data_IF_664733489497
#
_entry.id   IF_664733489497
#
_cell.length_a   1.000
_cell.length_b   1.000
_cell.length_c   1.000
_cell.angle_alpha   90.00
_cell.angle_beta   90.00
_cell.angle_gamma   90.00
#
_symmetry.space_group_name_H-M   'P 1'
#
loop_
_entity.id
_entity.type
_entity.pdbx_description
1 polymer ?
#
# COMPACT_ATOMS: atom_id res chain seq x y z
N UNK A 1 12.48 -14.71 -12.29
CA UNK A 1 11.17 -14.00 -12.49
C UNK A 1 10.88 -13.73 -10.71
N UNK A 2 10.73 -12.51 -10.16
CA UNK A 2 10.43 -11.49 -8.64
C UNK A 2 9.45 -12.10 -8.35
N UNK A 3 8.75 -12.59 -8.87
CA UNK A 3 7.09 -13.17 -7.85
C UNK A 3 7.41 -14.52 -7.93
N UNK A 4 8.52 -15.28 -8.37
CA UNK A 4 8.74 -16.94 -8.06
C UNK A 4 9.94 -16.16 -6.82
N UNK A 5 10.81 -15.68 -6.88
CA UNK A 5 11.46 -15.18 -5.59
C UNK A 5 10.85 -15.11 -4.27
N UNK A 6 9.39 -14.65 -4.24
CA UNK A 6 8.80 -14.67 -3.59
C UNK A 6 7.71 -15.38 -3.11
N UNK A 7 7.52 -16.57 -3.82
CA UNK A 7 6.82 -17.43 -3.56
C UNK A 7 5.14 -16.94 -4.38
N UNK A 8 5.31 -16.08 -4.87
CA UNK A 8 3.97 -15.19 -5.16
C UNK A 8 3.06 -15.22 -4.02
N UNK A 9 4.13 -14.54 -2.68
CA UNK A 9 3.40 -13.64 -1.79
C UNK A 9 3.60 -12.55 -1.90
N UNK A 10 2.69 -11.73 -1.55
CA UNK A 10 2.76 -10.05 -1.02
C UNK A 10 3.78 -9.80 -0.01
N UNK A 11 4.75 -9.57 -0.39
CA UNK A 11 6.04 -9.24 0.52
C UNK A 11 5.17 -7.90 1.56
N UNK A 12 4.34 -6.70 1.00
CA UNK A 12 3.74 -6.22 1.93
C UNK A 12 2.72 -6.04 3.23
N UNK A 13 1.90 -7.05 2.69
CA UNK A 13 0.90 -8.17 3.66
C UNK A 13 1.47 -8.93 4.15
N UNK A 14 2.96 -9.43 4.65
CA UNK A 14 3.86 -9.97 5.33
C UNK A 14 4.93 -9.28 6.45
N UNK A 15 4.24 -7.99 6.31
CA UNK A 15 5.31 -7.07 7.15
C UNK A 15 6.88 -7.05 6.71
N UNK A 16 7.42 -8.12 5.51
CA UNK A 16 8.23 -7.75 5.36
C UNK A 16 9.38 -7.14 4.64
N UNK A 17 8.63 -5.93 4.02
CA UNK A 17 8.80 -4.66 3.33
C UNK A 17 7.96 -3.83 3.30
N UNK A 18 7.84 -2.79 3.76
CA UNK A 18 6.72 -1.24 3.62
C UNK A 18 7.28 -0.24 2.63
N UNK A 19 6.46 0.58 2.64
CA UNK A 19 6.75 2.16 2.10
C UNK A 19 7.12 3.14 3.38
N UNK A 20 8.12 3.75 3.50
CA UNK A 20 7.87 4.80 4.15
C UNK A 20 6.61 6.29 3.79
N UNK A 21 6.27 6.34 2.60
CA UNK A 21 5.16 7.44 2.92
C UNK A 21 4.32 6.96 2.71
N UNK A 22 3.97 6.07 2.58
CA UNK A 22 2.44 4.72 2.87
C UNK A 22 2.64 3.63 3.65
N UNK A 23 2.89 3.91 5.02
CA UNK A 23 2.99 2.38 5.82
C UNK A 23 1.88 1.89 6.24
N UNK A 24 1.95 0.68 6.14
CA UNK A 24 1.01 -0.40 6.41
C UNK A 24 0.61 -0.68 7.55
N UNK A 25 -0.79 0.03 8.24
CA UNK A 25 -0.90 -0.11 9.18
C UNK A 25 -2.04 -1.76 9.41
N UNK A 26 -1.99 -2.18 8.86
CA UNK A 26 -3.06 -3.70 8.80
C UNK A 26 -2.31 -4.17 9.26
N UNK A 27 -3.36 -6.01 10.10
CA UNK A 27 -2.63 -6.87 10.39
C UNK A 27 -2.12 -7.42 9.33
N UNK A 28 -0.65 -8.56 10.03
CA UNK A 28 -0.16 -9.66 8.55
C UNK A 28 -1.19 -10.30 8.36
N UNK A 29 -1.11 -10.76 6.66
CA UNK A 29 -1.86 -11.64 6.23
C UNK A 29 -0.94 -11.86 4.94
N UNK A 30 -1.17 -13.60 5.02
CA UNK A 30 -0.67 -14.41 3.93
C UNK A 30 -2.20 -13.73 2.14
N UNK A 31 -1.46 -13.07 1.49
CA UNK A 31 -1.51 -13.11 0.42
C UNK A 31 -1.12 -12.91 -0.78
N UNK A 32 -2.00 -13.11 -2.04
CA UNK A 32 -1.23 -13.68 -3.54
C UNK A 32 -0.60 -12.06 -4.07
N UNK A 33 0.66 -12.36 -4.48
CA UNK A 33 0.82 -11.38 -5.11
C UNK A 33 0.62 -11.32 -6.70
N UNK A 34 0.34 -10.18 -7.09
CA UNK A 34 -0.23 -9.84 -8.52
C UNK A 34 0.69 -9.20 -9.22
N UNK A 35 1.50 -8.20 -8.89
CA UNK A 35 2.65 -7.23 -9.73
C UNK A 35 4.28 -7.32 -8.76
N UNK A 36 5.09 -6.74 -9.71
CA UNK A 36 5.81 -6.18 -9.42
C UNK A 36 5.99 -4.57 -9.19
N UNK A 37 6.05 -4.33 -8.48
CA UNK A 37 6.53 -2.74 -7.61
C UNK A 37 7.95 -2.26 -7.75
N UNK A 38 8.75 -0.92 -8.18
CA UNK A 38 9.59 -0.50 -8.59
C UNK A 38 9.65 0.15 -7.16
N UNK A 39 10.61 0.32 -5.99
CA UNK A 39 10.64 1.00 -4.70
C UNK A 39 11.31 2.48 -5.21
N UNK A 40 11.94 2.45 -6.46
CA UNK A 40 12.49 3.37 -6.83
C UNK A 40 12.09 3.52 -8.41
N UNK A 41 11.09 4.76 -8.08
CA UNK A 41 10.62 4.78 -9.85
C UNK A 41 11.36 5.03 -11.57
N UNK A 42 11.19 3.82 -12.07
CA UNK A 42 11.72 3.90 -13.22
C UNK A 42 12.12 4.87 -14.18
N UNK A 43 11.25 5.94 -14.14
CA UNK A 43 11.32 7.10 -14.88
C UNK A 43 12.54 8.07 -14.47
N UNK A 44 12.98 7.79 -12.90
CA UNK A 44 13.89 8.39 -12.22
C UNK A 44 14.91 7.66 -12.54
N UNK A 45 15.01 6.48 -12.60
CA UNK A 45 16.21 5.82 -11.85
C UNK A 45 16.33 4.32 -12.91
N UNK A 46 16.27 4.50 -14.34
CA UNK A 46 15.86 3.57 -15.23
C UNK A 46 17.22 2.47 -15.15
N UNK A 47 18.58 2.87 -14.44
CA UNK A 47 19.61 1.96 -14.63
C UNK A 47 18.97 0.87 -13.14
N UNK A 48 18.22 1.58 -12.37
CA UNK A 48 17.45 0.23 -11.44
C UNK A 48 16.66 -0.53 -11.78
N UNK A 49 15.63 -0.43 -12.88
CA UNK A 49 14.91 -1.00 -13.12
C UNK A 49 14.74 -2.51 -13.15
N UNK A 50 15.71 -3.14 -13.17
CA UNK A 50 15.68 -4.93 -13.11
C UNK A 50 16.57 -5.04 -11.83
N UNK A 51 17.06 -3.81 -11.12
CA UNK A 51 17.85 -4.54 -10.03
C UNK A 51 17.15 -5.34 -8.70
N UNK A 52 17.45 -6.33 -8.53
CA UNK A 52 16.28 -7.72 -7.19
C UNK A 52 16.30 -6.66 -6.19
N UNK A 53 16.91 -5.65 -5.67
CA UNK A 53 16.70 -4.93 -4.63
C UNK A 53 15.97 -4.03 -4.61
N UNK A 54 15.77 -3.38 -5.87
CA UNK A 54 14.64 -2.48 -6.17
C UNK A 54 13.45 -2.88 -6.86
N UNK A 55 13.20 -4.24 -6.36
CA UNK A 55 11.79 -4.65 -6.89
C UNK A 55 11.23 -5.78 -5.81
N UNK A 56 10.26 -5.74 -5.69
CA UNK A 56 9.05 -6.10 -4.73
C UNK A 56 7.79 -6.40 -5.23
N UNK A 57 7.31 -7.99 -4.87
CA UNK A 57 6.23 -8.29 -5.25
C UNK A 57 5.23 -8.17 -4.36
N UNK A 58 4.05 -7.53 -4.54
CA UNK A 58 2.90 -6.96 -4.05
C UNK A 58 1.32 -7.47 -4.69
N UNK A 59 0.66 -7.33 -3.70
CA UNK A 59 -0.56 -7.54 -4.35
C UNK A 59 -1.68 -6.45 -4.87
N UNK A 60 -2.49 -6.03 -5.52
CA UNK A 60 -3.20 -5.28 -6.49
C UNK A 60 -3.25 -4.27 -5.38
N UNK A 61 -4.09 -4.28 -4.32
CA UNK A 61 -4.41 -3.32 -3.28
C UNK A 61 -3.00 -2.64 -2.60
N UNK A 62 -1.90 -3.24 -2.61
CA UNK A 62 -0.54 -2.73 -1.94
C UNK A 62 -0.42 -2.20 -2.91
N UNK A 63 -0.04 -2.35 -4.03
CA UNK A 63 0.46 -1.54 -5.06
C UNK A 63 -0.07 -0.38 -5.27
N UNK A 64 -1.32 -0.33 -5.65
CA UNK A 64 -2.22 0.89 -5.77
C UNK A 64 -1.78 1.46 -4.33
N UNK A 65 -1.95 1.40 -3.15
CA UNK A 65 -1.77 2.13 -1.88
C UNK A 65 -0.42 2.64 -1.93
N UNK A 66 0.52 2.06 -2.10
CA UNK A 66 2.24 2.42 -2.08
C UNK A 66 2.34 3.49 -3.47
N UNK A 67 1.60 3.36 -4.71
CA UNK A 67 1.47 4.46 -5.81
C UNK A 67 0.69 5.25 -5.60
N UNK A 68 0.06 5.73 -4.32
CA UNK A 68 -0.28 7.01 -3.99
C UNK A 68 -1.95 7.19 -4.69
N UNK A 69 -2.22 6.12 -5.63
CA UNK A 69 -3.65 5.62 -6.21
C UNK A 69 -4.64 5.25 -5.76
N UNK A 70 -4.42 5.38 -4.27
CA UNK A 70 -5.63 5.12 -3.81
C UNK A 70 -6.57 5.89 -3.45
N UNK A 71 -7.35 5.72 -4.16
CA UNK A 71 -9.15 6.69 -4.15
C UNK A 71 -9.72 6.54 -2.46
N UNK A 72 -9.39 6.02 -1.68
CA UNK A 72 -10.02 5.27 -0.55
C UNK A 72 -9.47 6.79 0.45
N UNK A 73 -8.08 7.77 0.40
CA UNK A 73 -8.18 9.06 0.76
C UNK A 73 -9.01 9.76 1.03
N UNK A 74 -10.01 9.76 -0.04
CA UNK A 74 -11.43 10.82 -0.40
C UNK A 74 -13.25 10.09 0.59
N UNK A 75 -12.69 8.89 1.52
CA UNK A 75 -13.57 8.34 2.34
C UNK A 75 -13.07 8.74 3.76
N UNK A 76 -11.92 9.32 3.72
CA UNK A 76 -11.84 10.15 5.51
C UNK A 76 -12.06 11.20 5.79
N UNK A 77 -11.78 12.55 4.81
CA UNK A 77 -12.53 12.93 4.90
C UNK A 77 -13.87 13.99 5.04
N UNK A 78 -15.24 12.39 4.99
CA UNK A 78 -16.49 13.19 4.62
C UNK A 78 -16.87 12.29 5.97
N UNK A 79 -16.65 12.01 6.72
CA UNK A 79 -16.90 11.97 8.63
C UNK A 79 -17.54 13.22 8.76
N UNK A 80 -18.43 13.93 8.36
CA UNK A 80 -18.61 15.14 9.17
C UNK A 80 -19.09 15.07 10.73
N UNK A 81 -18.53 15.27 11.65
CA UNK A 81 -18.89 14.83 12.87
C UNK A 81 -20.46 15.45 12.83
N UNK A 82 -21.18 14.72 13.59
CA UNK A 82 -22.48 15.12 14.22
C UNK A 82 -22.98 15.80 14.65
N UNK A 83 -23.24 16.92 15.06
CA UNK A 83 -23.37 18.10 15.80
C UNK A 83 -24.05 17.23 17.28
N UNK A 84 -23.98 17.14 18.35
CA UNK A 84 -24.07 16.84 19.71
C UNK A 84 -24.79 17.86 19.78
N UNK A 85 -26.83 17.61 19.53
CA UNK A 85 -27.08 18.57 20.47
C UNK A 85 -27.45 17.81 21.85
N UNK A 86 -26.85 18.61 22.64
CA UNK A 86 -27.47 18.22 23.79
C UNK A 86 -29.11 18.95 24.72
N UNK A 87 -29.85 18.12 24.28
CA UNK A 87 -31.27 18.83 24.38
C UNK A 87 -31.50 18.37 26.06
N UNK A 88 -30.83 19.23 27.27
CA UNK A 88 -31.36 19.90 28.05
C UNK A 88 -31.49 21.29 28.38
N UNK A 89 -32.81 21.82 28.27
CA UNK A 89 -33.60 23.06 28.65
C UNK A 89 -34.76 22.78 29.86
N UNK A 90 -34.79 23.28 30.68
CA UNK A 90 -36.41 22.99 31.66
C UNK A 90 -37.52 23.71 31.39
#
# INVERSE_FOLDING_TARGET
>A
MILKRDHYECQRCLHRWDSDKYPNTRPKKLTRAKTVHHILPMEQYPEYAKETWNLVSLCNRCHNEVEGRDWFKFRVFTKKEKPQINEEKW
#
